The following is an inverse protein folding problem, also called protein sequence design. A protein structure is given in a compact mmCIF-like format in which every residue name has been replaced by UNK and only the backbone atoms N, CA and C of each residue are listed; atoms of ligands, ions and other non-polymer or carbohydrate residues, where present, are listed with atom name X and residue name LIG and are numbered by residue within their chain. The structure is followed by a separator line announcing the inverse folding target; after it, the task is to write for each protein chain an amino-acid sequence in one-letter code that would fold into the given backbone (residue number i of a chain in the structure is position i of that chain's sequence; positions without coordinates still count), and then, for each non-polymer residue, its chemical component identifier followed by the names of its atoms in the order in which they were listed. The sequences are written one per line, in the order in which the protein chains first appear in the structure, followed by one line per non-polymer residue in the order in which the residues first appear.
data_IF_648951558769
#
_entry.id   IF_648951558769
#
_cell.length_a   1.000
_cell.length_b   1.000
_cell.length_c   1.000
_cell.angle_alpha   90.00
_cell.angle_beta   90.00
_cell.angle_gamma   90.00
#
_symmetry.space_group_name_H-M   'P 1'
#
loop_
_entity.id
_entity.type
_entity.pdbx_description
1 polymer ?
#
# COMPACT_ATOMS: atom_id res chain seq x y z
N UNK A 1 20.52 4.20 27.73
CA UNK A 1 21.06 3.21 26.38
C UNK A 1 22.40 3.21 26.05
N UNK A 2 23.61 2.89 24.72
CA UNK A 2 24.50 3.47 24.70
C UNK A 2 24.45 4.05 23.36
N UNK A 3 25.24 4.82 23.69
CA UNK A 3 25.29 6.29 22.88
C UNK A 3 25.18 6.14 21.23
N UNK A 4 25.67 5.18 21.04
CA UNK A 4 25.67 4.53 19.60
C UNK A 4 24.38 4.26 18.88
N UNK A 5 23.54 3.52 19.77
CA UNK A 5 21.95 2.96 19.67
C UNK A 5 21.17 4.13 19.66
N UNK A 6 21.69 4.82 20.31
CA UNK A 6 20.28 6.40 20.09
C UNK A 6 20.44 7.26 19.36
N UNK A 7 21.78 7.41 18.50
CA UNK A 7 22.19 7.61 17.52
C UNK A 7 21.49 7.02 16.31
N UNK A 8 22.02 5.27 16.08
CA UNK A 8 21.19 4.74 15.27
C UNK A 8 19.42 4.63 15.05
N UNK A 9 19.37 5.16 16.06
CA UNK A 9 17.50 4.80 16.21
C UNK A 9 17.32 6.02 15.50
N UNK A 10 17.39 7.38 16.08
CA UNK A 10 17.23 8.88 15.55
C UNK A 10 17.36 8.77 13.89
N UNK A 11 18.61 8.28 13.36
CA UNK A 11 18.96 8.12 11.81
C UNK A 11 18.28 7.01 11.40
N UNK A 12 17.50 6.05 11.90
CA UNK A 12 16.42 4.97 11.26
C UNK A 12 15.04 6.06 11.11
N UNK A 13 14.67 6.41 12.15
CA UNK A 13 13.27 6.98 12.07
C UNK A 13 13.64 8.08 11.23
N UNK A 14 14.55 9.17 11.28
CA UNK A 14 14.45 10.27 10.09
C UNK A 14 14.51 10.16 8.59
N UNK A 15 15.44 9.10 8.64
CA UNK A 15 15.72 8.20 7.44
C UNK A 15 14.11 7.62 6.74
N UNK A 16 13.39 7.12 7.72
CA UNK A 16 12.20 6.65 7.30
C UNK A 16 11.32 7.96 7.07
N UNK A 17 11.06 8.79 7.78
CA UNK A 17 10.21 9.95 7.79
C UNK A 17 10.61 10.51 6.44
N UNK A 18 11.67 10.97 6.06
CA UNK A 18 12.10 11.49 4.69
C UNK A 18 11.89 10.50 3.15
N UNK A 19 11.61 9.36 3.72
CA UNK A 19 11.63 8.23 2.22
C UNK A 19 9.58 8.76 2.36
N UNK A 20 9.00 8.74 3.40
CA UNK A 20 7.65 9.09 3.25
C UNK A 20 6.91 9.89 2.78
N UNK A 21 8.45 11.12 3.46
CA UNK A 21 7.93 12.68 2.56
C UNK A 21 8.07 12.52 0.93
N UNK A 22 8.99 11.84 0.68
CA UNK A 22 9.70 11.74 -0.56
C UNK A 22 8.37 11.33 -1.34
N UNK A 23 8.24 10.07 -1.27
CA UNK A 23 7.09 9.25 -1.75
C UNK A 23 5.48 9.67 -2.22
N UNK A 24 5.24 10.72 -0.15
CA UNK A 24 3.93 11.56 -0.81
C UNK A 24 4.22 12.55 -1.67
N UNK A 25 5.04 13.25 -1.57
CA UNK A 25 5.52 14.65 -2.50
C UNK A 25 5.57 13.88 -4.23
N UNK A 26 6.48 13.05 -4.68
CA UNK A 26 6.41 12.47 -6.10
C UNK A 26 4.89 11.81 -6.22
N UNK A 27 4.07 11.16 -5.29
CA UNK A 27 2.93 10.92 -5.65
C UNK A 27 2.05 12.27 -6.16
N UNK A 28 1.87 13.28 -5.49
CA UNK A 28 0.98 14.71 -5.31
C UNK A 28 1.45 15.13 -6.72
N UNK A 29 2.62 15.02 -6.87
CA UNK A 29 3.50 15.93 -8.17
C UNK A 29 2.82 14.94 -9.29
N UNK A 30 2.45 13.95 -9.50
CA UNK A 30 2.46 12.90 -10.79
C UNK A 30 1.44 12.58 -11.36
N UNK A 31 1.43 12.24 -11.84
CA UNK A 31 -0.47 11.52 -12.98
C UNK A 31 -1.58 11.02 -11.64
N UNK A 32 -0.66 10.61 -10.86
CA UNK A 32 -1.66 9.50 -9.76
C UNK A 32 -1.82 10.04 -8.62
N UNK A 33 -2.10 11.58 -8.79
CA UNK A 33 -1.87 12.24 -7.63
C UNK A 33 -3.57 12.30 -6.87
N UNK A 34 -4.65 11.43 -7.19
CA UNK A 34 -5.78 11.15 -6.64
C UNK A 34 -5.62 9.42 -5.87
N UNK A 35 -4.32 9.07 -5.65
CA UNK A 35 -3.72 8.09 -4.61
C UNK A 35 -3.20 8.20 -3.82
N UNK A 36 -3.96 7.74 -3.02
CA UNK A 36 -2.10 7.56 -1.45
C UNK A 36 -1.70 6.52 -1.56
N UNK A 37 -0.33 6.92 -0.79
CA UNK A 37 0.61 6.02 -0.73
C UNK A 37 0.48 4.57 -0.33
N UNK A 38 -0.24 4.68 0.65
CA UNK A 38 -1.12 2.88 1.18
C UNK A 38 -2.31 2.45 -0.22
N UNK A 39 -2.51 3.61 -0.75
CA UNK A 39 -3.27 2.74 -1.98
C UNK A 39 -1.97 2.27 -3.04
N UNK A 40 -1.22 2.91 -3.18
CA UNK A 40 -0.42 2.32 -4.04
C UNK A 40 0.36 1.60 -3.72
N UNK A 41 0.70 1.08 -2.68
CA UNK A 41 1.49 -0.46 -2.19
C UNK A 41 0.10 -1.45 -2.30
N UNK A 42 -1.31 -0.80 -1.76
CA UNK A 42 -2.37 -1.68 -1.86
C UNK A 42 -2.06 -2.38 -3.65
N UNK A 43 -2.35 -1.85 -4.62
CA UNK A 43 -2.11 -1.96 -5.72
C UNK A 43 -0.67 -2.72 -5.93
N UNK A 44 0.78 -2.53 -5.77
CA UNK A 44 1.88 -3.10 -5.39
C UNK A 44 1.54 -4.81 -5.30
N UNK A 45 0.55 -4.89 -4.00
CA UNK A 45 0.46 -6.22 -3.68
C UNK A 45 -0.24 -7.03 -4.09
N UNK A 46 -1.77 -6.31 -4.68
CA UNK A 46 -2.01 -7.32 -5.81
C UNK A 46 -1.51 -7.35 -6.99
N UNK A 47 -0.79 -6.63 -7.38
CA UNK A 47 0.11 -7.05 -8.38
C UNK A 47 -0.64 -6.69 -10.24
N UNK A 48 0.04 -7.15 -11.37
CA UNK A 48 -0.24 -6.58 -12.24
C UNK A 48 -1.12 -7.92 -13.28
N UNK A 49 -0.57 -9.05 -13.03
CA UNK A 49 -1.05 -10.13 -13.72
C UNK A 49 -1.40 -11.35 -13.40
N UNK A 50 -1.81 -11.78 -12.08
CA UNK A 50 -2.17 -12.59 -11.89
C UNK A 50 -3.37 -12.70 -10.59
N UNK A 51 -4.66 -12.72 -10.48
CA UNK A 51 -5.37 -12.47 -9.68
C UNK A 51 -5.09 -12.84 -8.45
N UNK A 52 -5.81 -12.10 -7.12
CA UNK A 52 -4.98 -12.41 -6.04
C UNK A 52 -6.28 -12.43 -4.90
N UNK A 53 -6.02 -13.27 -3.95
CA UNK A 53 -7.28 -13.26 -3.19
C UNK A 53 -7.01 -12.26 -2.13
N UNK A 54 -7.98 -11.73 -1.60
CA UNK A 54 -8.52 -11.17 -0.17
C UNK A 54 -8.02 -11.30 0.69
N UNK A 55 -7.51 -12.27 1.04
CA UNK A 55 -6.66 -13.20 2.35
C UNK A 55 -5.03 -12.51 1.89
N UNK A 56 -4.45 -13.31 0.67
CA UNK A 56 -3.00 -13.19 0.57
C UNK A 56 -2.71 -12.15 0.36
N UNK A 57 -3.46 -10.96 -0.46
CA UNK A 57 -2.68 -9.59 -0.61
C UNK A 57 -3.21 -8.95 1.43
N UNK A 58 -4.15 -9.45 2.16
CA UNK A 58 -4.07 -9.00 3.33
C UNK A 58 -2.83 -9.09 4.24
N UNK A 59 -2.13 -10.60 3.89
CA UNK A 59 -0.87 -11.28 4.09
C UNK A 59 -0.29 -10.59 3.78
N UNK A 60 0.15 -10.21 2.93
CA UNK A 60 1.22 -9.63 2.08
C UNK A 60 1.93 -8.19 2.74
N UNK A 61 0.49 -7.31 2.68
CA UNK A 61 0.40 -6.28 3.60
C UNK A 61 0.75 -6.01 5.07
N UNK A 62 0.92 -7.21 5.33
CA UNK A 62 0.64 -7.58 7.29
C UNK A 62 -0.33 -6.58 7.54
N UNK A 63 -1.63 -6.80 7.47
CA UNK A 63 -3.02 -6.01 7.92
C UNK A 63 -4.32 -6.93 7.49
N UNK A 64 -5.47 -6.67 8.66
CA UNK A 64 -6.38 -7.05 8.52
C UNK A 64 -7.03 -7.14 7.21
N UNK A 65 -8.05 -8.30 6.74
CA UNK A 65 -8.61 -8.51 5.46
C UNK A 65 -10.10 -7.07 5.72
N UNK A 66 -10.46 -7.14 6.84
CA UNK A 66 -11.86 -5.63 6.79
C UNK A 66 -10.91 -4.02 6.92
N UNK A 67 -9.71 -4.17 6.72
CA UNK A 67 -9.06 -3.10 6.20
C UNK A 67 -8.78 -2.88 4.66
N UNK A 68 -7.90 -4.21 4.61
CA UNK A 68 -7.74 -3.96 3.11
C UNK A 68 -9.30 -4.11 1.87
N UNK A 69 -10.37 -4.70 2.83
CA UNK A 69 -11.51 -4.47 2.07
C UNK A 69 -12.17 -3.04 2.04
N UNK A 70 -11.70 -1.90 3.11
CA UNK A 70 -11.63 -0.81 2.88
C UNK A 70 -11.15 0.11 1.76
N UNK A 71 -9.80 -0.40 2.14
CA UNK A 71 -8.69 -0.37 0.80
C UNK A 71 -9.12 -0.45 -0.74
N UNK A 72 -9.53 -1.65 -0.68
CA UNK A 72 -9.90 -1.79 -1.95
C UNK A 72 -11.02 -1.63 -2.41
N UNK A 73 -12.33 -1.34 -1.74
CA UNK A 73 -13.87 -0.66 -2.45
C UNK A 73 -13.36 0.83 -2.87
N UNK A 74 -12.13 1.29 -1.48
CA UNK A 74 -11.81 2.80 -2.49
C UNK A 74 -11.37 2.79 -3.78
N UNK A 75 -10.49 1.52 -4.15
CA UNK A 75 -9.42 1.67 -5.62
C UNK A 75 -10.38 1.32 -6.36
N UNK A 76 -11.83 0.90 -6.27
CA UNK A 76 -12.38 0.08 -7.07
C UNK A 76 -13.23 1.63 -7.28
N UNK A 77 -13.86 2.45 -6.02
CA UNK A 77 -14.34 3.78 -6.91
C UNK A 77 -13.38 4.86 -7.48
N UNK A 78 -12.07 4.59 -7.40
CA UNK A 78 -11.20 5.37 -8.29
C UNK A 78 -10.87 4.44 -9.83
N UNK A 79 -11.46 3.44 -10.08
CA UNK A 79 -11.20 2.68 -11.22
C UNK A 79 -10.06 1.87 -11.29
N UNK A 80 -9.25 1.68 -10.05
CA UNK A 80 -7.55 1.01 -10.32
C UNK A 80 -7.58 -0.38 -10.22
N UNK A 81 -9.23 -0.56 -9.41
CA UNK A 81 -8.67 -2.35 -9.16
C UNK A 81 -10.30 -2.84 -9.32
N UNK A 82 -10.54 -4.33 -9.92
CA UNK A 82 -11.58 -4.75 -10.25
C UNK A 82 -11.64 -6.04 -8.98
N UNK A 83 -12.40 -6.62 -8.70
CA UNK A 83 -13.13 -8.02 -8.03
C UNK A 83 -14.07 -8.72 -8.37
N UNK A 84 -13.65 -9.92 -8.76
CA UNK A 84 -14.18 -10.85 -9.78
C UNK A 84 -14.82 -11.82 -8.43
N UNK A 85 -15.88 -12.16 -8.90
CA UNK A 85 -16.38 -13.44 -7.34
C UNK A 85 -16.02 -14.64 -8.58
N UNK A 86 -15.61 -15.70 -7.59
CA UNK A 86 -15.37 -16.93 -8.55
C UNK A 86 -16.49 -17.84 -8.74
N UNK A 87 -16.65 -17.86 -9.91
CA UNK A 87 -17.97 -18.45 -11.02
C UNK A 87 -18.45 -17.24 -11.70
N UNK A 88 -18.44 -16.24 -11.59
CA UNK A 88 -18.55 -15.63 -12.89
C UNK A 88 -18.11 -16.14 -14.23
N UNK A 89 -17.08 -16.68 -14.19
CA UNK A 89 -16.12 -17.15 -15.16
C UNK A 89 -16.74 -18.31 -16.07
N UNK A 90 -18.25 -18.20 -16.60
CA UNK A 90 -18.85 -18.89 -17.29
C UNK A 90 -19.62 -18.32 -18.25
#
# INVERSE_FOLDING_TARGET
MSKSIEILNYLLVDLFNDILQIEQNALKNGPLNDLSVTEIHTIEAIGMYEPRSMSEVAQDLNITVGTLTTAINKLIKKEYVERKRIGELF
#
